data_IF_729671757696
#
_entry.id   IF_729671757696
#
_cell.length_a   1.000
_cell.length_b   1.000
_cell.length_c   1.000
_cell.angle_alpha   90.00
_cell.angle_beta   90.00
_cell.angle_gamma   90.00
#
_symmetry.space_group_name_H-M   'P 1'
#
loop_
_entity.id
_entity.type
_entity.pdbx_description
1 polymer ?
#
# COMPACT_ATOMS: atom_id res chain seq x y z
N UNK A 1 22.67 75.80 19.97
CA UNK A 1 22.13 75.57 18.33
C UNK A 1 23.50 74.62 17.66
N UNK A 2 23.29 73.83 17.57
CA UNK A 2 22.51 72.33 18.01
C UNK A 2 22.22 71.95 16.24
N UNK A 3 22.89 71.58 15.25
CA UNK A 3 22.51 70.76 14.34
C UNK A 3 23.06 68.90 13.88
N UNK A 4 21.89 68.43 14.33
CA UNK A 4 21.46 67.55 14.51
C UNK A 4 22.07 66.48 13.17
N UNK A 5 23.28 65.96 13.27
CA UNK A 5 23.12 64.85 11.63
C UNK A 5 21.82 64.09 11.96
N UNK A 6 21.25 64.00 10.57
CA UNK A 6 19.85 63.56 10.22
C UNK A 6 20.49 61.68 9.58
N UNK A 7 20.59 60.98 10.38
CA UNK A 7 20.79 59.61 10.43
C UNK A 7 19.13 59.40 9.38
N UNK A 8 19.89 59.05 8.50
CA UNK A 8 18.68 58.43 7.37
C UNK A 8 18.49 56.85 7.72
N UNK A 9 17.77 56.73 8.30
CA UNK A 9 17.52 55.06 8.19
C UNK A 9 16.60 54.55 7.26
N UNK A 10 17.77 53.96 6.56
CA UNK A 10 17.13 53.23 5.23
C UNK A 10 16.92 51.96 5.79
N UNK A 11 15.36 52.10 6.22
CA UNK A 11 14.72 50.51 6.11
C UNK A 11 14.92 49.68 4.43
N UNK A 12 15.81 49.36 4.14
CA UNK A 12 15.88 48.32 3.60
C UNK A 12 15.17 46.87 3.86
N UNK A 13 13.90 46.97 3.97
CA UNK A 13 12.71 45.43 4.19
C UNK A 13 13.84 44.53 3.31
N UNK A 14 14.85 43.80 3.69
CA UNK A 14 14.61 42.27 3.07
C UNK A 14 13.73 41.53 3.44
N UNK A 15 12.56 41.82 2.41
CA UNK A 15 11.46 40.04 3.09
C UNK A 15 12.53 39.08 2.73
N UNK A 16 12.03 38.17 3.09
CA UNK A 16 12.44 36.62 3.24
C UNK A 16 12.64 36.19 1.81
N UNK A 17 13.46 36.64 0.93
CA UNK A 17 13.38 35.88 -0.87
C UNK A 17 13.34 34.33 0.01
N UNK A 18 12.09 33.74 -0.41
CA UNK A 18 11.99 32.38 -0.49
C UNK A 18 13.17 31.49 -1.63
N UNK A 19 14.01 31.61 -0.97
CA UNK A 19 15.42 30.68 -1.97
C UNK A 19 14.30 29.49 -3.04
N UNK A 20 14.43 29.98 -4.06
CA UNK A 20 13.73 28.69 -4.91
C UNK A 20 14.82 27.48 -4.75
N UNK A 21 14.64 27.02 -4.18
CA UNK A 21 15.81 25.68 -3.81
C UNK A 21 16.25 24.96 -5.66
N UNK A 22 16.75 25.23 -6.33
CA UNK A 22 17.25 25.28 -7.36
C UNK A 22 17.71 23.14 -7.19
N UNK A 23 16.35 22.36 -7.39
CA UNK A 23 16.74 21.01 -7.64
C UNK A 23 17.88 20.68 -8.90
N UNK A 24 19.08 20.43 -8.32
CA UNK A 24 20.16 19.51 -9.13
C UNK A 24 19.88 18.69 -10.32
N UNK A 25 18.44 18.31 -9.96
CA UNK A 25 17.91 17.72 -11.22
C UNK A 25 17.48 18.06 -11.87
N UNK A 26 17.28 18.08 -13.10
CA UNK A 26 16.27 18.27 -14.21
C UNK A 26 14.99 18.42 -13.96
N UNK A 27 13.87 19.27 -14.55
CA UNK A 27 12.65 19.02 -13.67
C UNK A 27 11.77 18.08 -14.70
N UNK A 28 12.43 17.73 -16.05
CA UNK A 28 11.94 16.87 -16.82
C UNK A 28 12.10 15.25 -16.28
N UNK A 29 13.75 15.04 -16.12
CA UNK A 29 13.93 13.69 -15.33
C UNK A 29 13.08 13.75 -14.36
N UNK A 30 13.21 14.72 -13.27
CA UNK A 30 12.16 14.65 -11.93
C UNK A 30 10.53 13.77 -12.11
N UNK A 31 9.84 14.47 -13.44
CA UNK A 31 8.71 14.43 -13.50
C UNK A 31 8.14 13.04 -14.18
N UNK A 32 9.08 12.60 -15.18
CA UNK A 32 8.93 11.29 -15.55
C UNK A 32 9.80 10.03 -14.50
N UNK A 33 10.08 10.52 -13.96
CA UNK A 33 10.49 9.24 -12.69
C UNK A 33 9.09 9.00 -12.06
N UNK A 34 9.29 10.16 -11.38
CA UNK A 34 7.66 10.12 -10.90
C UNK A 34 6.34 9.75 -11.46
N UNK A 35 5.90 10.03 -12.62
CA UNK A 35 5.28 9.67 -13.56
C UNK A 35 5.67 7.64 -13.53
N UNK A 36 6.64 6.92 -14.02
CA UNK A 36 6.77 5.79 -13.83
C UNK A 36 6.20 4.80 -12.59
N UNK A 37 6.56 5.86 -11.55
CA UNK A 37 6.42 5.50 -10.45
C UNK A 37 4.81 5.22 -10.23
N UNK A 38 4.50 6.35 -10.73
CA UNK A 38 2.79 6.38 -10.50
C UNK A 38 2.41 4.61 -11.17
N UNK A 39 2.67 4.87 -12.77
CA UNK A 39 2.23 4.08 -13.57
C UNK A 39 2.85 2.35 -13.22
N UNK A 40 4.12 2.09 -12.66
CA UNK A 40 4.05 0.88 -11.92
C UNK A 40 3.73 0.07 -10.46
N UNK A 41 2.92 1.56 -9.78
CA UNK A 41 1.94 1.08 -8.78
C UNK A 41 0.77 0.88 -8.88
N UNK A 42 -0.04 1.26 -10.01
CA UNK A 42 -1.24 0.88 -10.39
C UNK A 42 -0.76 -0.46 -11.39
N UNK A 43 -0.09 -0.61 -12.16
CA UNK A 43 0.45 -2.22 -12.95
C UNK A 43 0.42 -2.99 -11.91
N UNK A 44 1.30 -2.52 -10.76
CA UNK A 44 1.28 -3.74 -9.81
C UNK A 44 0.06 -3.96 -8.70
N UNK A 45 -0.88 -3.03 -8.45
CA UNK A 45 -2.18 -2.91 -7.74
C UNK A 45 -2.48 -4.35 -8.72
N UNK A 46 -2.75 -4.24 -10.10
CA UNK A 46 -3.35 -5.00 -10.56
C UNK A 46 -2.40 -6.84 -10.18
N UNK A 47 -1.72 -6.71 -10.94
CA UNK A 47 -1.03 -7.91 -10.69
C UNK A 47 -0.80 -8.58 -9.54
N UNK A 48 -0.67 -7.81 -8.15
CA UNK A 48 -1.10 -8.38 -7.29
C UNK A 48 -2.65 -9.04 -6.63
N UNK A 49 -3.67 -8.39 -6.99
CA UNK A 49 -5.14 -9.16 -7.33
C UNK A 49 -5.28 -9.89 -8.08
N UNK A 50 -4.61 -9.97 -9.25
CA UNK A 50 -4.35 -10.85 -10.17
C UNK A 50 -3.53 -12.87 -9.93
N UNK A 51 -2.97 -12.39 -8.80
CA UNK A 51 -1.27 -13.62 -8.39
C UNK A 51 -1.90 -13.76 -7.32
N UNK A 52 -1.45 -12.57 -6.40
CA UNK A 52 -1.63 -13.05 -5.14
C UNK A 52 -2.81 -14.04 -4.15
N UNK A 53 -4.10 -12.73 -4.76
CA UNK A 53 -4.96 -12.96 -4.24
C UNK A 53 -5.94 -14.20 -4.77
N UNK A 54 -5.89 -14.23 -6.15
CA UNK A 54 -6.36 -14.42 -6.47
C UNK A 54 -5.74 -16.59 -5.78
N UNK A 55 -4.74 -16.39 -5.94
CA UNK A 55 -3.79 -17.73 -5.92
C UNK A 55 -4.55 -18.39 -4.24
N UNK A 56 -4.22 -17.11 -3.33
CA UNK A 56 -5.02 -17.73 -1.81
C UNK A 56 -6.22 -18.04 -1.58
N UNK A 57 -7.21 -17.15 -2.57
CA UNK A 57 -8.77 -17.49 -2.43
C UNK A 57 -9.14 -19.12 -3.37
N UNK A 58 -8.46 -19.32 -4.56
CA UNK A 58 -8.68 -20.48 -4.95
C UNK A 58 -7.86 -21.50 -3.93
N UNK A 59 -7.27 -21.52 -3.54
CA UNK A 59 -6.53 -22.66 -2.39
C UNK A 59 -7.80 -22.58 -1.34
N UNK A 60 -8.08 -21.81 -0.65
CA UNK A 60 -9.01 -21.88 0.46
C UNK A 60 -10.81 -22.28 0.08
N UNK A 61 -11.43 -21.61 -1.17
CA UNK A 61 -12.64 -22.12 -1.80
C UNK A 61 -12.52 -22.58 -2.55
N UNK A 62 -11.23 -23.30 -3.54
CA UNK A 62 -11.14 -24.70 -3.72
C UNK A 62 -10.66 -26.17 -3.14
N UNK A 63 -10.62 -25.69 -1.63
CA UNK A 63 -10.46 -26.52 -0.65
C UNK A 63 -12.05 -26.77 -0.14
N UNK A 64 -12.58 -25.78 0.05
CA UNK A 64 -14.01 -25.79 0.54
C UNK A 64 -14.91 -26.79 -0.41
N UNK A 65 -14.64 -26.27 -1.68
CA UNK A 65 -15.50 -26.74 -2.99
C UNK A 65 -14.74 -28.05 -2.85
N UNK A 66 -13.71 -29.04 -2.91
CA UNK A 66 -13.24 -30.09 -2.98
C UNK A 66 -13.85 -30.69 -1.64
N UNK A 67 -14.25 -30.48 -0.18
CA UNK A 67 -14.40 -31.01 0.36
C UNK A 67 -16.44 -31.12 0.43
N UNK A 68 -16.61 -30.10 -0.09
CA UNK A 68 -18.30 -30.43 -0.40
C UNK A 68 -18.45 -31.76 -1.49
N UNK A 69 -17.28 -32.19 -2.01
CA UNK A 69 -17.55 -33.66 -3.10
C UNK A 69 -17.12 -34.57 -2.72
N UNK A 70 -16.60 -34.84 -1.68
CA UNK A 70 -15.83 -35.92 -0.53
C UNK A 70 -16.83 -36.86 -0.34
N UNK A 71 -18.36 -36.73 -0.56
CA UNK A 71 -19.20 -38.02 -0.72
C UNK A 71 -19.25 -38.02 1.10
N UNK A 72 -18.94 -39.38 1.54
CA UNK A 72 -19.28 -39.67 2.86
C UNK A 72 -18.85 -39.13 3.69
N UNK A 73 -17.54 -38.59 3.66
CA UNK A 73 -16.35 -37.85 4.45
C UNK A 73 -16.79 -36.27 4.16
N UNK A 74 -17.25 -35.84 3.85
CA UNK A 74 -17.95 -34.59 3.68
C UNK A 74 -18.13 -33.66 4.83
N UNK A 75 -18.91 -34.50 5.96
CA UNK A 75 -19.11 -33.79 7.53
C UNK A 75 -18.30 -34.05 7.82
N UNK A 76 -17.39 -35.15 8.20
CA UNK A 76 -16.24 -35.05 8.82
C UNK A 76 -15.26 -34.10 8.54
N UNK A 77 -14.60 -34.05 7.73
CA UNK A 77 -14.05 -33.08 6.43
C UNK A 77 -14.46 -31.68 6.95
N UNK A 78 -15.57 -31.13 6.66
CA UNK A 78 -16.06 -29.97 7.01
C UNK A 78 -15.84 -29.80 8.72
N UNK A 79 -16.33 -30.52 9.15
CA UNK A 79 -16.06 -29.95 10.72
C UNK A 79 -14.75 -30.06 11.40
N UNK A 80 -13.62 -30.66 10.61
CA UNK A 80 -12.02 -30.25 11.20
C UNK A 80 -11.58 -29.32 10.35
N UNK A 81 -11.99 -29.15 9.22
CA UNK A 81 -11.00 -28.17 8.39
C UNK A 81 -12.36 -26.91 7.73
N UNK A 82 -13.49 -27.21 7.64
CA UNK A 82 -14.19 -25.90 7.31
C UNK A 82 -14.04 -24.66 8.08
N UNK A 83 -13.65 -24.75 8.97
CA UNK A 83 -13.82 -23.40 10.02
C UNK A 83 -12.82 -22.62 9.60
N UNK A 84 -11.67 -23.19 9.58
CA UNK A 84 -9.87 -22.59 9.10
C UNK A 84 -9.90 -22.43 7.44
N UNK A 85 -10.52 -23.16 6.96
CA UNK A 85 -10.78 -22.26 5.76
C UNK A 85 -11.58 -21.40 5.07
N UNK A 86 -12.74 -21.28 6.19
CA UNK A 86 -13.75 -19.91 6.29
C UNK A 86 -12.71 -18.88 6.49
N UNK A 87 -12.37 -19.38 7.79
CA UNK A 87 -11.27 -17.77 8.20
C UNK A 87 -9.81 -17.42 7.24
N UNK A 88 -9.53 -18.16 6.61
CA UNK A 88 -8.57 -18.67 5.72
C UNK A 88 -8.91 -17.73 3.97
N UNK A 89 -10.46 -17.74 3.72
CA UNK A 89 -10.54 -16.84 3.03
C UNK A 89 -11.19 -15.30 3.41
N UNK A 90 -11.27 -15.21 4.84
CA UNK A 90 -11.77 -14.03 5.26
C UNK A 90 -10.16 -13.19 5.69
N UNK A 91 -9.53 -13.99 6.00
CA UNK A 91 -7.73 -13.47 6.27
C UNK A 91 -7.61 -13.03 5.00
N UNK A 92 -7.37 -13.38 3.79
CA UNK A 92 -7.20 -13.35 2.23
C UNK A 92 -7.70 -11.97 1.79
N UNK A 93 -9.24 -12.10 1.76
CA UNK A 93 -9.83 -10.76 1.38
C UNK A 93 -9.36 -8.93 2.58
N UNK A 94 -9.27 -9.76 3.81
CA UNK A 94 -8.47 -8.75 4.90
C UNK A 94 -7.04 -8.46 3.70
N UNK A 95 -6.21 -9.08 3.69
CA UNK A 95 -5.12 -8.93 3.01
C UNK A 95 -5.63 -8.55 1.63
N UNK A 96 -5.91 -8.88 1.28
CA UNK A 96 -5.72 -7.84 -0.64
C UNK A 96 -6.77 -6.60 -0.57
N UNK A 97 -7.84 -6.61 0.96
CA UNK A 97 -7.78 -5.22 0.96
C UNK A 97 -7.10 -4.12 1.45
N UNK A 98 -6.24 -4.52 2.01
CA UNK A 98 -4.52 -3.76 2.74
C UNK A 98 -3.95 -3.65 1.64
N UNK A 99 -3.85 -4.55 0.86
CA UNK A 99 -2.61 -4.25 -0.57
C UNK A 99 -3.75 -3.10 -1.14
N UNK A 100 -4.68 -3.32 -1.42
CA UNK A 100 -5.29 -2.20 -2.28
C UNK A 100 -6.11 -0.50 -1.81
N UNK A 101 -5.64 -0.58 -0.41
CA UNK A 101 -5.69 0.44 0.46
C UNK A 101 -4.21 1.05 0.50
N UNK A 102 -3.43 0.20 0.39
CA UNK A 102 -1.85 0.98 0.40
C UNK A 102 -1.56 0.95 -0.90
N UNK A 103 -1.53 0.62 -2.15
CA UNK A 103 -1.47 0.84 -3.70
C UNK A 103 -2.43 1.95 -3.97
N UNK A 104 -3.46 2.41 -3.59
CA UNK A 104 -4.51 3.65 -3.77
C UNK A 104 -3.75 4.61 -2.99
N UNK A 105 -2.97 4.64 -2.05
CA UNK A 105 -2.82 5.43 -1.06
C UNK A 105 -0.81 6.18 -1.83
N UNK A 106 -0.57 5.23 -2.10
CA UNK A 106 0.65 5.03 -2.64
C UNK A 106 0.88 5.69 -4.09
N UNK A 107 -0.08 5.55 -4.72
CA UNK A 107 -0.66 6.08 -6.20
C UNK A 107 -1.32 7.54 -6.04
N UNK A 108 -1.98 8.07 -4.96
CA UNK A 108 -2.04 9.29 -4.36
C UNK A 108 -0.73 10.22 -3.76
N UNK A 109 -0.05 8.91 -3.04
CA UNK A 109 1.58 10.09 -3.20
C UNK A 109 2.57 10.76 -4.49
N UNK A 110 2.43 9.33 -5.44
CA UNK A 110 2.70 9.81 -6.28
C UNK A 110 2.33 11.09 -7.31
N UNK A 111 0.85 10.84 -7.21
CA UNK A 111 0.13 11.80 -8.22
C UNK A 111 0.33 13.44 -7.41
N UNK A 112 0.78 13.32 -5.86
CA UNK A 112 0.23 14.85 -5.53
C UNK A 112 1.68 15.04 -5.84
N UNK A 113 3.06 14.51 -5.94
CA UNK A 113 4.51 14.73 -6.29
C UNK A 113 4.46 15.36 -8.02
N UNK A 114 3.78 14.58 -8.54
CA UNK A 114 3.43 14.95 -10.17
C UNK A 114 3.15 16.20 -10.10
N UNK A 115 1.85 16.48 -9.24
CA UNK A 115 1.27 17.73 -9.47
C UNK A 115 2.29 18.71 -8.96
N UNK A 116 2.69 18.93 -7.74
CA UNK A 116 3.73 19.39 -7.04
C UNK A 116 4.84 19.93 -8.21
N UNK A 117 5.47 18.99 -8.63
CA UNK A 117 6.90 19.57 -9.61
C UNK A 117 5.88 19.88 -10.71
N UNK A 118 4.90 19.82 -11.48
CA UNK A 118 4.46 20.55 -12.50
C UNK A 118 4.16 22.38 -12.21
N UNK A 119 4.02 21.98 -10.71
CA UNK A 119 3.82 23.62 -10.37
C UNK A 119 5.28 24.24 -9.67
N UNK A 120 6.23 23.43 -9.86
CA UNK A 120 7.73 23.96 -9.85
C UNK A 120 7.47 23.89 -8.10
N UNK A 121 6.99 23.47 -7.49
CA UNK A 121 6.94 22.93 -6.20
C UNK A 121 7.75 21.90 -5.65
N UNK A 122 8.60 22.23 -4.67
CA UNK A 122 8.85 20.80 -4.31
C UNK A 122 7.92 19.53 -3.56
N UNK A 123 8.48 18.61 -4.12
CA UNK A 123 7.20 17.22 -3.58
C UNK A 123 7.73 16.95 -2.19
N UNK A 124 6.13 17.22 -1.24
CA UNK A 124 6.21 16.68 0.12
C UNK A 124 5.37 15.69 0.50
N UNK A 125 6.22 15.01 0.93
CA UNK A 125 5.23 13.58 1.53
C UNK A 125 4.72 13.73 2.53
N UNK A 126 3.60 13.53 2.58
CA UNK A 126 2.20 14.04 3.78
C UNK A 126 2.50 12.89 5.18
N UNK A 127 2.94 13.25 6.25
CA UNK A 127 3.01 12.38 6.99
C UNK A 127 2.12 11.18 7.21
N UNK A 128 0.83 11.38 7.01
CA UNK A 128 -0.43 10.36 7.06
C UNK A 128 -0.17 9.70 6.22
N UNK A 129 -0.67 10.12 4.83
CA UNK A 129 -0.28 9.37 3.88
C UNK A 129 0.82 8.06 3.88
N UNK A 130 1.68 9.01 4.52
CA UNK A 130 3.00 8.00 4.99
C UNK A 130 3.18 6.92 5.71
N UNK A 131 2.41 7.16 6.82
CA UNK A 131 1.87 5.91 7.89
C UNK A 131 0.53 4.85 7.36
N UNK A 132 -0.16 5.32 6.21
CA UNK A 132 -0.90 4.56 5.97
C UNK A 132 -0.26 3.73 5.03
N UNK A 133 0.55 3.93 4.01
CA UNK A 133 1.59 3.44 3.01
C UNK A 133 2.54 2.25 4.18
N UNK A 134 2.97 2.70 4.94
CA UNK A 134 4.07 2.24 5.40
C UNK A 134 3.46 0.68 6.57
N UNK A 135 2.42 1.24 7.23
CA UNK A 135 1.56 0.38 8.11
C UNK A 135 1.01 -0.55 7.09
N UNK A 136 0.17 -0.36 6.44
CA UNK A 136 -0.12 -1.79 5.32
C UNK A 136 0.73 -2.66 4.26
N UNK A 137 2.06 -1.53 4.23
CA UNK A 137 2.88 -2.40 3.25
C UNK A 137 3.59 -3.52 3.98
N UNK A 138 3.57 -3.39 5.38
CA UNK A 138 3.96 -4.45 6.51
C UNK A 138 2.79 -5.18 7.04
N UNK A 139 2.05 -5.05 7.41
CA UNK A 139 0.29 -5.74 7.74
C UNK A 139 -0.07 -6.88 6.90
N UNK A 140 0.00 -6.12 5.23
CA UNK A 140 -0.85 -7.12 4.31
C UNK A 140 -0.18 -8.78 4.15
N UNK A 141 1.97 -8.55 4.11
CA UNK A 141 2.03 -9.55 4.10
C UNK A 141 1.92 -10.42 5.27
N UNK A 142 1.97 -10.25 6.53
CA UNK A 142 1.54 -10.64 7.47
C UNK A 142 0.25 -11.52 7.93
N UNK A 143 -0.70 -10.80 7.20
CA UNK A 143 -2.25 -11.27 7.07
C UNK A 143 -2.13 -12.32 5.91
N UNK A 144 -1.54 -12.48 5.11
CA UNK A 144 -1.67 -13.46 3.72
C UNK A 144 -1.01 -14.25 4.38
N UNK A 145 0.63 -14.13 5.27
CA UNK A 145 1.10 -15.44 5.66
C UNK A 145 -0.07 -16.00 6.49
N UNK A 146 -0.71 -15.35 7.34
CA UNK A 146 -1.92 -15.93 8.38
C UNK A 146 -2.92 -16.83 7.38
N UNK A 147 -3.25 -16.45 6.46
CA UNK A 147 -4.31 -17.00 5.27
C UNK A 147 -3.72 -18.17 5.24
N UNK A 148 -2.16 -18.41 4.79
CA UNK A 148 -1.80 -19.69 4.23
C UNK A 148 -1.16 -20.33 5.87
N UNK A 149 -0.81 -20.01 6.76
CA UNK A 149 -0.95 -21.04 7.96
C UNK A 149 -2.36 -21.44 8.10
N UNK A 150 -3.21 -20.55 7.96
CA UNK A 150 -4.52 -21.85 8.27
C UNK A 150 -5.14 -22.13 7.42
N UNK A 151 -4.60 -22.54 6.11
CA UNK A 151 -4.70 -23.20 5.08
C UNK A 151 -3.68 -24.64 5.28
N UNK A 152 -2.19 -24.44 5.57
CA UNK A 152 -1.74 -25.56 6.38
C UNK A 152 -2.25 -26.35 7.08
N UNK A 153 -2.61 -26.00 8.60
CA UNK A 153 -3.15 -26.48 9.79
C UNK A 153 -5.02 -27.04 8.69
N UNK A 154 -5.46 -26.68 8.21
CA UNK A 154 -6.97 -27.27 7.79
C UNK A 154 -6.13 -28.77 6.81
N UNK A 155 -4.92 -28.45 5.97
CA UNK A 155 -4.50 -29.83 5.09
C UNK A 155 -3.61 -30.61 6.59
N UNK A 156 -3.49 -30.55 7.39
CA UNK A 156 -2.85 -31.22 8.63
C UNK A 156 -3.64 -32.38 9.14
N UNK A 157 -5.06 -31.28 9.53
CA UNK A 157 -5.89 -31.67 9.90
C UNK A 157 -7.06 -32.57 9.08
N UNK A 158 -6.93 -32.62 7.93
CA UNK A 158 -7.74 -33.10 7.15
C UNK A 158 -6.93 -35.02 6.79
N UNK A 159 -5.84 -34.80 6.87
CA UNK A 159 -4.99 -35.99 6.85
C UNK A 159 -5.26 -37.13 7.76
N UNK A 160 -5.62 -36.05 9.44
CA UNK A 160 -5.89 -36.88 10.59
C UNK A 160 -7.15 -37.20 10.63
N UNK A 161 -8.12 -37.12 9.29
CA UNK A 161 -9.82 -37.59 9.34
C UNK A 161 -9.91 -38.40 8.30
N UNK A 162 -9.36 -38.13 7.14
CA UNK A 162 -9.33 -39.47 6.36
C UNK A 162 -8.39 -40.46 6.34
#
# INVERSE_FOLDING_TARGET
MTQKASRQRNSAKQGPETAKQTSIIPFETRYQAQKELLLAVLERQFQYGKWVLSSLLTVQAGSLLAISQAGSATARLYQACGPLLIYGVATTLVAGGLAYINFSFAANVYNDFLHDIRHGREPVRRRWKGLVTDLTLYLTPLVAIGSLALFIAAAARAVSVI
#
